data_IF_684446170238
#
_entry.id   IF_684446170238
#
_cell.length_a   1.000
_cell.length_b   1.000
_cell.length_c   1.000
_cell.angle_alpha   90.00
_cell.angle_beta   90.00
_cell.angle_gamma   90.00
#
_symmetry.space_group_name_H-M   'P 1'
#
loop_
_entity.id
_entity.type
_entity.pdbx_description
1 polymer ?
#
# COMPACT_ATOMS: atom_id res chain seq x y z
N UNK A 1 9.78 5.12 -4.38
CA UNK A 1 10.05 3.69 -4.06
C UNK A 1 11.33 4.38 -2.73
N UNK A 2 11.73 2.99 -2.07
CA UNK A 2 12.84 3.00 -1.79
C UNK A 2 13.78 2.11 -2.13
N UNK A 3 15.31 2.69 -1.66
CA UNK A 3 16.34 1.61 -2.28
C UNK A 3 18.00 2.17 -1.51
N UNK A 4 18.81 0.72 -2.04
CA UNK A 4 19.38 1.00 -0.71
C UNK A 4 21.07 1.72 -1.60
N UNK A 5 21.83 2.49 -0.98
CA UNK A 5 22.85 2.87 -1.21
C UNK A 5 23.57 2.84 -0.23
N UNK A 6 24.88 2.09 -0.75
CA UNK A 6 25.86 1.84 0.49
C UNK A 6 25.51 1.20 1.68
N UNK A 7 24.59 0.24 1.19
CA UNK A 7 24.19 -0.75 2.57
C UNK A 7 23.00 0.40 3.57
N UNK A 8 22.44 1.51 3.17
CA UNK A 8 21.45 2.55 3.44
C UNK A 8 20.31 2.40 3.04
N UNK A 9 18.71 2.19 3.28
CA UNK A 9 17.90 2.23 2.67
C UNK A 9 17.15 3.56 3.07
N UNK A 10 16.51 4.27 1.75
CA UNK A 10 16.49 5.94 1.69
C UNK A 10 15.62 5.75 0.46
N UNK A 11 14.29 7.00 1.21
CA UNK A 11 13.40 7.11 -0.24
C UNK A 11 13.59 8.08 -1.20
N UNK A 12 13.17 7.64 -2.26
CA UNK A 12 13.97 8.15 -3.65
C UNK A 12 12.62 8.28 -4.19
N UNK A 13 12.83 9.67 -4.95
CA UNK A 13 11.39 9.64 -5.48
C UNK A 13 12.11 9.94 -7.47
N UNK A 14 11.19 9.21 -8.45
CA UNK A 14 11.55 8.79 -9.93
C UNK A 14 10.67 9.67 -10.90
N UNK A 15 11.19 10.32 -10.89
CA UNK A 15 10.57 10.88 -11.91
C UNK A 15 10.31 10.56 -13.54
N UNK A 16 9.17 9.20 -13.58
CA UNK A 16 9.35 8.73 -15.05
C UNK A 16 9.73 9.28 -16.38
N UNK A 17 9.02 10.66 -16.60
CA UNK A 17 8.79 10.80 -17.60
C UNK A 17 9.91 11.62 -18.34
N UNK A 18 10.78 12.04 -16.78
CA UNK A 18 12.60 12.90 -17.01
C UNK A 18 13.52 11.82 -17.17
N UNK A 19 13.10 10.40 -16.46
CA UNK A 19 14.24 9.67 -16.42
C UNK A 19 15.14 9.68 -15.35
N UNK A 20 14.72 11.11 -14.28
CA UNK A 20 15.50 11.51 -13.01
C UNK A 20 14.99 10.60 -11.80
N UNK A 21 15.92 10.52 -10.89
CA UNK A 21 15.66 10.10 -9.68
C UNK A 21 16.32 11.25 -8.64
N UNK A 22 15.77 11.28 -7.58
CA UNK A 22 16.31 12.18 -6.43
C UNK A 22 15.96 11.51 -5.17
N UNK A 23 17.18 11.48 -4.56
CA UNK A 23 17.11 11.37 -3.11
C UNK A 23 16.15 12.14 -1.90
N UNK A 24 15.12 11.84 -1.59
CA UNK A 24 13.92 12.54 -0.85
C UNK A 24 14.60 12.29 0.22
N UNK A 25 15.53 11.31 0.64
CA UNK A 25 16.00 11.34 2.47
C UNK A 25 17.12 10.83 2.39
N UNK A 26 17.95 10.99 3.77
CA UNK A 26 19.72 10.74 3.81
C UNK A 26 19.89 10.22 5.55
N UNK A 27 19.07 9.97 6.10
CA UNK A 27 18.90 9.84 7.67
C UNK A 27 20.02 8.03 7.73
N UNK A 28 21.11 7.84 8.48
CA UNK A 28 21.62 6.43 8.87
C UNK A 28 20.77 5.73 9.11
N UNK A 29 19.85 5.83 9.37
CA UNK A 29 18.80 4.70 9.84
C UNK A 29 17.78 4.24 8.32
N UNK A 30 17.42 2.94 8.53
CA UNK A 30 16.17 2.40 7.33
C UNK A 30 15.04 2.91 7.46
N UNK A 31 14.92 3.13 6.13
CA UNK A 31 13.37 3.80 5.44
C UNK A 31 12.57 3.58 4.51
N UNK A 32 11.43 3.25 4.51
CA UNK A 32 10.53 2.36 3.83
C UNK A 32 9.36 2.56 3.89
N UNK A 33 8.56 1.90 3.13
CA UNK A 33 6.69 2.20 2.56
C UNK A 33 6.79 3.31 2.70
N UNK A 34 7.07 4.13 1.55
CA UNK A 34 6.62 5.40 1.17
C UNK A 34 5.17 5.82 0.74
N UNK A 35 4.82 6.81 0.79
CA UNK A 35 3.36 6.84 0.37
C UNK A 35 2.86 8.35 -0.21
N UNK A 36 2.41 8.93 -1.09
CA UNK A 36 1.88 10.04 -1.33
C UNK A 36 1.16 10.81 -0.69
N UNK A 37 0.76 12.25 -0.07
CA UNK A 37 -0.21 12.93 -0.29
C UNK A 37 -1.13 12.94 -1.08
N UNK A 38 -2.22 13.15 -1.35
CA UNK A 38 -2.96 12.91 -2.36
C UNK A 38 -3.23 14.32 -3.17
N UNK A 39 -2.41 15.61 -2.07
CA UNK A 39 -1.82 16.89 -3.12
C UNK A 39 -0.87 16.62 -3.58
N UNK A 40 -0.18 15.64 -3.80
CA UNK A 40 1.25 15.41 -4.10
C UNK A 40 2.40 16.39 -3.44
N UNK A 41 1.88 16.55 -2.61
CA UNK A 41 3.28 17.40 -1.56
C UNK A 41 3.72 17.62 -0.73
N UNK A 42 3.53 16.08 -0.25
CA UNK A 42 4.29 15.65 0.86
C UNK A 42 4.58 14.05 0.98
N UNK A 43 5.71 13.23 1.42
CA UNK A 43 5.68 11.45 1.57
C UNK A 43 5.91 11.60 2.85
N UNK A 44 4.65 10.45 3.58
CA UNK A 44 5.25 9.78 4.35
C UNK A 44 5.65 8.65 4.20
N UNK A 45 6.53 8.28 5.26
CA UNK A 45 7.34 6.93 5.29
C UNK A 45 7.48 6.52 6.55
N UNK A 46 8.22 4.91 6.82
CA UNK A 46 8.33 5.11 7.82
C UNK A 46 9.83 4.67 8.14
N UNK A 47 10.78 5.15 9.33
CA UNK A 47 11.62 5.02 9.75
C UNK A 47 12.64 4.24 10.72
N UNK A 48 13.18 3.70 11.13
CA UNK A 48 13.46 3.29 12.57
C UNK A 48 14.60 4.08 13.42
N UNK A 49 14.75 5.23 13.09
CA UNK A 49 15.50 6.14 13.36
C UNK A 49 15.74 6.21 15.29
N UNK A 50 14.45 5.88 15.32
CA UNK A 50 14.27 5.93 16.94
C UNK A 50 14.47 4.82 17.79
N UNK A 51 14.60 3.91 17.34
CA UNK A 51 14.45 2.27 17.04
C UNK A 51 13.69 1.39 17.02
N UNK A 52 12.03 1.86 17.01
CA UNK A 52 11.04 1.07 16.29
C UNK A 52 10.62 2.01 15.05
N UNK A 53 10.62 0.93 13.87
CA UNK A 53 10.01 1.99 12.97
C UNK A 53 8.21 2.91 12.95
N UNK A 54 8.74 4.54 13.54
CA UNK A 54 8.08 5.55 13.53
C UNK A 54 7.68 6.12 11.99
N UNK A 55 6.35 6.36 12.18
CA UNK A 55 5.35 7.19 10.64
C UNK A 55 6.28 8.85 10.51
N UNK A 56 7.24 9.06 10.15
CA UNK A 56 8.08 10.62 9.47
C UNK A 56 7.13 11.07 8.18
N UNK A 57 6.78 12.31 8.21
CA UNK A 57 6.88 12.81 6.51
C UNK A 57 7.98 13.71 6.40
N UNK A 58 7.88 14.21 5.44
CA UNK A 58 8.53 15.17 4.32
C UNK A 58 8.24 15.88 3.17
N UNK A 59 8.06 16.99 2.60
CA UNK A 59 7.82 17.46 1.44
C UNK A 59 8.31 17.15 0.07
N UNK A 60 7.95 16.99 -0.56
CA UNK A 60 8.29 16.26 -1.68
C UNK A 60 9.30 17.17 -2.66
N UNK A 61 9.69 18.54 -2.60
CA UNK A 61 10.57 19.04 -3.32
C UNK A 61 11.85 19.48 -2.39
N UNK A 62 11.81 18.39 -1.48
CA UNK A 62 13.30 18.35 -0.02
C UNK A 62 13.00 19.80 0.67
N UNK A 63 12.03 20.77 0.89
CA UNK A 63 11.81 21.45 1.64
C UNK A 63 11.90 21.32 2.98
N UNK A 64 12.31 21.67 4.10
CA UNK A 64 11.79 21.56 5.64
C UNK A 64 12.46 20.41 6.42
N UNK A 65 11.74 19.89 7.19
CA UNK A 65 12.89 19.47 8.33
C UNK A 65 11.73 17.94 7.90
N UNK A 66 11.97 17.06 8.00
CA UNK A 66 11.55 15.68 8.04
C UNK A 66 10.72 15.66 10.01
N UNK A 67 10.05 14.97 10.00
CA UNK A 67 9.40 15.14 11.30
C UNK A 67 8.17 13.64 11.75
N UNK A 68 8.09 13.05 12.74
CA UNK A 68 7.56 12.26 13.23
C UNK A 68 6.13 12.96 13.26
N UNK A 69 5.23 11.78 12.76
CA UNK A 69 3.20 11.94 12.73
C UNK A 69 3.63 11.50 13.91
N UNK A 70 3.46 10.81 14.69
CA UNK A 70 3.20 10.47 16.13
C UNK A 70 4.18 8.82 16.43
N UNK A 71 4.20 8.94 17.72
CA UNK A 71 4.80 7.59 18.30
C UNK A 71 4.23 6.79 18.87
N UNK A 72 4.05 5.43 18.59
CA UNK A 72 3.10 3.93 19.28
C UNK A 72 4.45 3.10 19.72
N UNK A 73 3.85 2.25 20.71
CA UNK A 73 5.14 1.27 20.79
C UNK A 73 4.73 0.27 19.29
N UNK A 74 6.51 -0.40 19.59
CA UNK A 74 6.38 -0.85 18.24
C UNK A 74 6.75 -0.25 17.05
N UNK A 75 6.60 -1.62 15.38
CA UNK A 75 6.66 -0.67 14.72
C UNK A 75 4.96 -0.50 13.69
N UNK A 76 5.62 0.53 13.12
CA UNK A 76 4.62 1.64 12.93
C UNK A 76 4.69 1.70 11.21
N UNK A 77 4.04 1.40 10.13
CA UNK A 77 3.75 1.20 8.55
C UNK A 77 2.66 2.47 8.34
N UNK A 78 2.96 3.37 7.24
CA UNK A 78 1.87 4.25 6.80
C UNK A 78 1.66 3.41 5.38
N UNK A 79 0.02 2.74 5.27
CA UNK A 79 -0.80 1.89 4.65
C UNK A 79 -1.01 2.69 3.30
N UNK A 80 -2.13 3.97 3.48
CA UNK A 80 -2.43 4.51 2.57
C UNK A 80 -3.17 5.61 3.22
N UNK A 81 -3.62 7.09 2.74
CA UNK A 81 -4.35 8.52 2.45
C UNK A 81 -5.01 8.08 2.00
N UNK A 82 -6.58 8.68 2.71
CA UNK A 82 -7.97 9.05 1.90
C UNK A 82 -7.62 10.05 0.56
N UNK A 83 -8.25 9.46 -0.21
CA UNK A 83 -7.98 10.81 -1.29
C UNK A 83 -8.37 12.29 -0.83
N UNK A 84 -9.36 12.90 0.38
CA UNK A 84 -9.59 13.85 0.52
C UNK A 84 -8.73 14.48 1.88
N UNK A 85 -7.26 13.53 1.82
CA UNK A 85 -6.57 14.04 2.64
C UNK A 85 -6.65 13.81 4.46
N UNK A 86 -8.23 13.57 4.69
CA UNK A 86 -8.27 13.96 6.30
C UNK A 86 -7.83 12.49 6.86
N UNK A 87 -7.59 11.08 6.21
CA UNK A 87 -7.15 9.79 7.49
C UNK A 87 -6.18 9.37 6.54
N UNK A 88 -5.09 8.98 7.17
CA UNK A 88 -3.79 8.14 7.31
C UNK A 88 -4.49 6.86 7.78
N UNK A 89 -4.02 5.63 7.41
CA UNK A 89 -4.13 4.08 7.68
C UNK A 89 -3.08 4.05 7.94
N UNK A 90 -2.85 3.24 9.16
CA UNK A 90 -1.00 2.73 9.86
C UNK A 90 -1.70 1.36 10.08
N UNK A 91 -0.42 0.68 9.47
CA UNK A 91 -0.14 -0.92 10.53
C UNK A 91 0.73 -0.74 11.15
N UNK A 92 0.07 -1.61 12.04
CA UNK A 92 1.36 -1.58 13.50
C UNK A 92 1.50 -2.98 13.73
N UNK A 93 2.85 -3.32 14.40
CA UNK A 93 3.46 -4.60 14.69
C UNK A 93 4.03 -4.31 15.89
N UNK A 94 3.86 -5.25 16.59
CA UNK A 94 4.47 -5.92 18.25
C UNK A 94 4.94 -7.19 18.35
N UNK A 95 6.01 -7.61 18.86
CA UNK A 95 6.54 -9.50 18.29
C UNK A 95 5.49 -10.23 19.31
N UNK A 96 4.90 -11.07 19.21
CA UNK A 96 3.97 -11.75 20.02
C UNK A 96 2.70 -11.44 20.20
N UNK A 97 2.25 -10.20 18.88
CA UNK A 97 0.72 -9.79 18.77
C UNK A 97 0.35 -9.66 17.15
N UNK A 98 -1.03 -9.74 17.44
CA UNK A 98 -1.79 -9.50 16.15
C UNK A 98 -1.28 -8.38 15.40
N UNK A 99 -1.23 -8.26 14.25
CA UNK A 99 -1.18 -7.06 13.49
C UNK A 99 -2.31 -6.18 13.59
N UNK A 100 -2.12 -5.36 13.99
CA UNK A 100 -3.50 -3.79 14.38
C UNK A 100 -3.62 -2.79 12.68
N UNK A 101 -4.79 -2.78 12.56
CA UNK A 101 -5.15 -1.55 11.84
C UNK A 101 -5.38 -0.08 13.00
N UNK A 102 -4.40 1.10 12.56
CA UNK A 102 -5.23 2.65 13.27
C UNK A 102 -5.18 3.31 12.09
N UNK A 103 -5.91 4.56 12.44
CA UNK A 103 -5.89 5.59 11.79
C UNK A 103 -5.46 6.96 12.78
N UNK A 104 -5.55 7.68 11.71
CA UNK A 104 -5.32 8.94 12.23
C UNK A 104 -5.76 10.06 11.14
N UNK A 105 -6.64 10.98 12.09
CA UNK A 105 -7.51 12.18 11.47
C UNK A 105 -6.41 13.17 11.44
N UNK A 106 -6.58 14.14 10.33
CA UNK A 106 -5.81 15.58 9.99
C UNK A 106 -4.23 14.87 10.10
N UNK A 107 -3.68 14.13 9.44
CA UNK A 107 -2.18 13.47 9.79
C UNK A 107 -1.40 14.78 9.48
N UNK A 108 -1.81 15.82 8.60
CA UNK A 108 -0.81 16.89 8.70
C UNK A 108 -0.91 18.24 9.11
N UNK A 109 -2.42 18.07 9.71
CA UNK A 109 -2.17 19.01 11.16
C UNK A 109 -1.39 19.19 12.36
N UNK A 110 -0.91 20.39 12.73
CA UNK A 110 0.04 21.03 13.81
C UNK A 110 -0.19 20.08 14.91
N UNK A 111 -1.50 19.78 15.71
CA UNK A 111 -2.04 18.98 16.55
C UNK A 111 -3.01 17.56 15.85
N UNK A 112 -1.64 16.53 14.83
CA UNK A 112 -2.21 15.73 14.68
C UNK A 112 -2.85 14.69 15.81
N UNK A 113 -4.02 14.43 15.51
CA UNK A 113 -4.85 13.16 16.65
C UNK A 113 -3.71 12.00 16.82
N UNK A 114 -4.34 11.71 17.97
CA UNK A 114 -3.33 10.10 18.70
C UNK A 114 -4.24 9.16 17.69
N UNK A 115 -3.25 8.52 17.11
CA UNK A 115 -3.82 6.98 16.49
C UNK A 115 -5.06 6.46 17.16
N UNK A 116 -6.15 6.08 16.23
CA UNK A 116 -7.25 5.17 17.04
C UNK A 116 -7.25 3.51 16.12
N UNK A 117 -7.54 3.49 17.16
CA UNK A 117 -7.68 1.47 16.99
C UNK A 117 -8.84 1.35 15.89
N UNK A 118 -9.01 0.71 14.36
CA UNK A 118 -9.69 0.32 13.67
C UNK A 118 -10.07 -1.13 13.79
N UNK A 119 -8.74 -1.86 13.46
CA UNK A 119 -9.10 -3.42 13.51
C UNK A 119 -7.72 -3.99 13.81
N UNK A 120 -8.47 -5.40 14.38
CA UNK A 120 -7.14 -6.24 15.12
C UNK A 120 -7.05 -6.55 15.92
N UNK A 121 -8.37 -7.52 16.78
CA UNK A 121 -7.94 -7.39 18.14
C UNK A 121 -7.74 -9.09 18.49
N UNK A 122 -8.18 -9.85 17.42
CA UNK A 122 -7.72 -11.30 17.61
C UNK A 122 -7.07 -11.78 16.67
N UNK A 123 -7.54 -11.66 15.61
CA UNK A 123 -6.65 -12.06 14.15
C UNK A 123 -6.14 -10.68 13.84
N UNK A 124 -4.55 -11.47 12.71
CA UNK A 124 -3.96 -10.00 12.06
C UNK A 124 -4.42 -9.38 11.13
N UNK A 125 -4.45 -8.20 11.04
CA UNK A 125 -5.10 -7.35 9.86
C UNK A 125 -3.83 -6.45 9.65
N UNK A 126 -3.83 -6.41 8.17
CA UNK A 126 -2.61 -6.09 7.34
C UNK A 126 -2.53 -5.17 5.66
N UNK A 127 -1.63 -4.43 5.29
CA UNK A 127 -2.18 -4.12 3.78
C UNK A 127 -3.11 -3.39 3.43
N UNK A 128 -3.48 -2.32 4.21
CA UNK A 128 -4.74 -1.66 3.83
C UNK A 128 -5.12 -0.72 2.97
N UNK A 129 -6.07 -0.30 2.18
CA UNK A 129 -6.36 0.93 1.58
C UNK A 129 -7.97 0.98 1.39
N UNK A 130 -7.88 2.58 1.17
CA UNK A 130 -9.19 3.20 1.14
C UNK A 130 -9.70 3.06 -0.28
N UNK A 131 -10.84 3.06 -0.36
CA UNK A 131 -11.74 2.99 -1.27
C UNK A 131 -11.96 4.87 -1.78
N UNK A 132 -11.41 4.62 -3.65
CA UNK A 132 -11.32 6.34 -3.47
C UNK A 132 -12.18 7.24 -3.02
N UNK A 133 -13.40 6.44 -2.74
CA UNK A 133 -14.70 7.76 -2.25
C UNK A 133 -14.73 7.80 -0.48
N UNK A 134 -13.47 7.19 0.03
CA UNK A 134 -13.12 6.88 1.30
C UNK A 134 -14.50 6.31 2.41
N UNK A 135 -15.07 5.57 1.34
CA UNK A 135 -16.55 4.92 2.58
C UNK A 135 -16.04 4.19 2.84
N UNK A 136 -15.18 3.08 2.34
CA UNK A 136 -14.54 1.66 2.77
C UNK A 136 -13.07 1.97 2.93
N UNK A 137 -12.95 0.57 3.67
CA UNK A 137 -11.47 0.27 3.90
C UNK A 137 -11.44 -1.30 3.71
N UNK A 138 -10.23 -1.52 2.67
CA UNK A 138 -9.96 -3.08 2.06
C UNK A 138 -8.65 -3.35 3.10
N UNK A 139 -8.51 -4.43 3.33
CA UNK A 139 -7.32 -5.29 4.32
C UNK A 139 -7.30 -6.50 4.25
N UNK A 140 -6.10 -6.74 4.38
CA UNK A 140 -5.96 -8.59 4.74
C UNK A 140 -5.93 -9.38 5.77
N UNK A 141 -6.77 -10.04 6.05
CA UNK A 141 -6.87 -10.60 7.75
C UNK A 141 -6.81 -12.30 7.30
N UNK A 142 -6.16 -12.67 8.74
CA UNK A 142 -6.26 -14.21 9.15
C UNK A 142 -7.35 -14.67 9.84
N UNK A 143 -8.54 -14.18 9.75
CA UNK A 143 -9.32 -14.52 10.83
C UNK A 143 -9.86 -16.20 10.04
N UNK A 144 -10.11 -16.28 8.74
CA UNK A 144 -10.69 -17.49 8.50
C UNK A 144 -9.57 -18.65 8.64
N UNK A 145 -8.32 -18.06 9.21
CA UNK A 145 -7.33 -19.19 9.62
C UNK A 145 -6.35 -19.11 8.49
N UNK A 146 -6.42 -18.50 7.44
CA UNK A 146 -5.55 -17.94 6.08
C UNK A 146 -5.74 -16.76 6.48
N UNK A 147 -4.72 -16.01 5.28
CA UNK A 147 -5.03 -14.21 4.49
C UNK A 147 -5.92 -14.45 3.53
N UNK A 148 -6.97 -13.89 3.76
CA UNK A 148 -7.76 -13.43 2.60
C UNK A 148 -7.96 -11.78 2.73
N UNK A 149 -8.50 -11.09 1.63
CA UNK A 149 -8.84 -9.71 1.64
C UNK A 149 -10.53 -9.69 1.71
N UNK A 150 -10.76 -8.45 2.93
CA UNK A 150 -12.06 -8.48 3.38
C UNK A 150 -12.19 -7.01 3.11
N UNK A 151 -13.39 -6.10 3.10
CA UNK A 151 -13.71 -5.01 3.02
C UNK A 151 -15.04 -5.19 3.66
N UNK A 152 -14.72 -3.37 4.40
CA UNK A 152 -15.82 -2.74 5.72
C UNK A 152 -16.10 -1.61 5.16
N UNK A 153 -17.10 -0.84 5.72
CA UNK A 153 -17.05 0.65 5.78
C UNK A 153 -16.15 1.17 6.87
N UNK A 154 -15.75 2.36 6.60
CA UNK A 154 -14.83 3.51 6.98
C UNK A 154 -15.76 5.03 7.47
N UNK A 155 -15.42 5.22 8.60
CA UNK A 155 -14.50 4.97 9.57
C UNK A 155 -15.74 4.05 10.42
N UNK A 156 -17.08 4.21 10.44
CA UNK A 156 -17.92 3.72 11.36
C UNK A 156 -18.22 1.85 10.70
N UNK A 157 -17.32 0.80 11.42
CA UNK A 157 -17.04 0.12 10.72
C UNK A 157 -18.59 -0.93 10.68
N UNK A 158 -18.60 -1.56 9.64
CA UNK A 158 -19.77 -2.47 9.33
C UNK A 158 -20.11 -3.02 7.72
N UNK A 159 -21.22 -3.95 7.46
CA UNK A 159 -21.18 -4.30 6.30
C UNK A 159 -20.07 -5.23 5.47
N UNK A 160 -19.51 -6.30 6.64
CA UNK A 160 -18.37 -7.29 6.40
C UNK A 160 -17.94 -7.64 4.71
N UNK A 161 -17.48 -7.82 3.85
CA UNK A 161 -17.65 -8.48 3.18
C UNK A 161 -16.15 -9.41 2.47
N UNK A 162 -16.00 -10.51 2.51
CA UNK A 162 -14.81 -10.95 2.01
C UNK A 162 -14.91 -11.01 0.11
N UNK A 163 -13.42 -11.13 -0.44
CA UNK A 163 -13.45 -10.34 -1.32
C UNK A 163 -12.72 -11.64 -2.10
N UNK A 164 -11.50 -12.07 -1.81
CA UNK A 164 -10.87 -13.60 -1.93
C UNK A 164 -11.49 -14.12 -1.81
N UNK A 165 -11.17 -15.40 -2.25
CA UNK A 165 -11.41 -17.22 -2.09
C UNK A 165 -10.27 -17.90 -2.47
N UNK A 166 -9.82 -18.56 -1.50
CA UNK A 166 -8.64 -19.49 -1.59
C UNK A 166 -7.23 -18.48 -1.15
N UNK A 167 -7.48 -17.79 -0.53
CA UNK A 167 -6.12 -16.83 -0.19
C UNK A 167 -6.53 -15.58 -0.77
N UNK A 168 -5.94 -14.01 -0.30
CA UNK A 168 -5.63 -12.88 -1.10
C UNK A 168 -4.94 -12.09 0.02
N UNK A 169 -4.37 -11.31 -0.39
CA UNK A 169 -3.61 -10.35 0.29
C UNK A 169 -2.85 -8.97 -0.50
N UNK A 170 -3.26 -7.72 0.07
CA UNK A 170 -2.81 -6.73 -0.75
C UNK A 170 -3.54 -6.00 -1.65
N UNK A 171 -4.91 -5.92 -1.30
CA UNK A 171 -6.15 -5.32 -1.86
C UNK A 171 -5.33 -3.66 -2.71
N UNK A 172 -5.34 -3.43 -3.53
CA UNK A 172 -5.52 -1.58 -3.83
C UNK A 172 -6.86 -1.35 -5.13
N UNK A 173 -7.15 -0.27 -5.01
CA UNK A 173 -8.71 -0.02 -5.81
C UNK A 173 -7.88 0.51 -7.35
N UNK A 174 -8.84 0.20 -8.14
CA UNK A 174 -8.74 1.36 -9.32
C UNK A 174 -9.57 2.65 -8.73
N UNK A 175 -8.62 3.98 -8.94
CA UNK A 175 -9.07 5.50 -8.86
C UNK A 175 -10.29 5.68 -9.03
N UNK A 176 -11.25 4.98 -9.84
CA UNK A 176 -12.77 4.92 -9.99
C UNK A 176 -13.85 4.54 -9.10
N UNK A 177 -13.00 3.24 -8.52
CA UNK A 177 -14.39 2.84 -7.15
C UNK A 177 -14.27 1.45 -7.79
N UNK A 178 -14.27 1.05 -9.35
CA UNK A 178 -14.92 -0.12 -10.13
C UNK A 178 -14.56 -1.19 -10.09
N UNK A 179 -13.18 -1.55 -9.84
CA UNK A 179 -12.18 -2.23 -9.79
C UNK A 179 -11.07 -2.37 -8.41
N UNK A 180 -10.65 -4.06 -7.63
CA UNK A 180 -10.05 -3.93 -6.84
C UNK A 180 -9.25 -5.15 -7.39
N UNK A 181 -7.90 -4.85 -6.97
CA UNK A 181 -6.97 -5.91 -7.39
C UNK A 181 -6.58 -6.21 -5.98
N UNK A 182 -5.99 -7.54 -6.09
CA UNK A 182 -5.18 -8.58 -5.29
C UNK A 182 -4.25 -9.60 -5.54
N UNK A 183 -3.44 -9.55 -4.39
CA UNK A 183 -2.75 -11.18 -4.99
C UNK A 183 -3.08 -12.25 -4.64
N UNK A 184 -2.90 -13.41 -5.36
CA UNK A 184 -2.88 -14.36 -4.47
C UNK A 184 -1.60 -15.56 -4.43
N UNK A 185 -0.80 -15.64 -4.07
CA UNK A 185 0.27 -16.25 -4.15
C UNK A 185 1.38 -15.25 -5.37
N UNK A 186 1.15 -15.66 -6.19
CA UNK A 186 2.10 -15.28 -7.51
C UNK A 186 1.48 -14.51 -8.39
N UNK A 187 0.00 -14.61 -8.16
CA UNK A 187 -1.05 -13.97 -9.07
C UNK A 187 -1.35 -12.84 -8.94
N UNK A 188 -1.76 -11.85 -9.30
CA UNK A 188 -2.42 -10.58 -9.98
C UNK A 188 -3.49 -11.02 -10.03
N UNK A 189 -4.90 -10.74 -9.59
CA UNK A 189 -5.96 -10.84 -9.82
C UNK A 189 -6.67 -9.20 -9.59
N UNK A 190 -8.02 -9.15 -10.92
CA UNK A 190 -8.43 -8.19 -10.69
C UNK A 190 -10.54 -8.75 -10.40
N UNK A 191 -10.87 -8.04 -9.45
CA UNK A 191 -11.93 -7.81 -9.10
C UNK A 191 -13.02 -7.15 -9.24
N UNK A 192 -14.30 -7.13 -10.60
CA UNK A 192 -15.14 -6.08 -9.45
C UNK A 192 -15.58 -5.84 -9.14
N UNK A 193 -16.10 -4.51 -8.62
CA UNK A 193 -16.33 -3.98 -7.30
C UNK A 193 -17.56 -3.22 -7.55
N UNK A 194 -18.59 -2.49 -6.52
CA UNK A 194 -19.51 -1.56 -6.26
C UNK A 194 -19.36 -0.78 -5.13
N UNK A 195 -19.30 0.17 -5.05
CA UNK A 195 -19.01 1.21 -3.40
C UNK A 195 -20.85 1.48 -3.48
N UNK A 196 -21.46 1.52 -4.00
CA UNK A 196 -23.10 2.40 -4.26
C UNK A 196 -24.33 1.33 -4.82
N UNK A 197 -25.39 0.91 -4.17
CA UNK A 197 -25.91 2.26 -2.83
C UNK A 197 -25.29 1.26 -1.34
N UNK A 198 -24.59 -0.10 -1.85
CA UNK A 198 -23.41 -1.13 -0.78
C UNK A 198 -22.51 -1.41 -1.74
N UNK A 199 -21.63 -2.45 -0.88
CA UNK A 199 -20.24 -2.73 -1.40
C UNK A 199 -20.48 -4.27 -1.94
N UNK A 200 -20.85 -4.29 -2.74
CA UNK A 200 -20.27 -5.39 -3.78
C UNK A 200 -19.22 -6.15 -4.55
N UNK A 201 -19.04 -7.55 -4.69
CA UNK A 201 -18.13 -7.83 -5.53
C UNK A 201 -18.56 -8.78 -6.86
N UNK A 202 -17.91 -8.62 -7.63
CA UNK A 202 -17.94 -9.64 -8.70
C UNK A 202 -17.13 -11.22 -8.59
N UNK A 203 -16.72 -11.61 -9.88
CA UNK A 203 -15.56 -12.57 -9.60
C UNK A 203 -14.50 -12.31 -10.34
N UNK A 204 -13.56 -12.67 -9.95
CA UNK A 204 -11.83 -12.24 -9.75
C UNK A 204 -11.28 -12.95 -11.34
N UNK A 205 -11.03 -12.13 -11.74
CA UNK A 205 -10.30 -12.58 -13.52
C UNK A 205 -8.55 -12.25 -12.89
N UNK A 206 -7.90 -13.37 -13.48
CA UNK A 206 -6.67 -13.52 -13.36
C UNK A 206 -5.77 -12.36 -14.54
N UNK A 207 -5.17 -11.69 -14.40
CA UNK A 207 -4.29 -10.42 -14.65
C UNK A 207 -2.80 -11.02 -15.17
N UNK A 208 -2.54 -11.45 -14.26
CA UNK A 208 -0.71 -11.66 -15.05
C UNK A 208 0.07 -12.70 -13.72
N UNK A 209 0.75 -13.49 -13.36
CA UNK A 209 1.45 -13.80 -12.46
C UNK A 209 3.23 -13.02 -12.39
N UNK A 210 3.80 -13.49 -11.32
CA UNK A 210 5.21 -12.69 -11.46
C UNK A 210 5.20 -12.88 -9.68
N UNK A 211 6.58 -13.92 -9.44
CA UNK A 211 7.26 -14.33 -8.55
C UNK A 211 7.62 -13.18 -7.29
N UNK A 212 7.70 -12.08 -7.64
CA UNK A 212 8.00 -10.96 -6.66
C UNK A 212 6.68 -10.21 -5.70
N UNK A 213 5.54 -11.12 -6.55
CA UNK A 213 4.36 -10.57 -6.00
C UNK A 213 4.03 -11.53 -4.51
N UNK A 214 4.94 -12.52 -4.37
CA UNK A 214 5.07 -13.78 -3.61
C UNK A 214 5.24 -13.13 -2.27
N UNK A 215 6.93 -11.73 -2.44
CA UNK A 215 7.09 -11.96 -1.24
C UNK A 215 7.28 -11.05 0.11
N UNK A 216 7.25 -11.16 1.02
CA UNK A 216 7.15 -11.00 2.24
C UNK A 216 7.92 -9.83 2.47
N UNK A 217 7.47 -8.92 3.09
CA UNK A 217 7.81 -7.32 3.32
C UNK A 217 7.79 -6.19 2.50
N UNK A 218 6.13 -6.08 2.72
CA UNK A 218 5.87 -4.76 2.27
C UNK A 218 5.08 -4.23 0.45
N UNK A 219 4.98 -3.49 0.46
CA UNK A 219 4.08 -3.07 -1.02
C UNK A 219 4.85 -3.81 -2.43
N UNK A 220 4.38 -4.74 -2.65
CA UNK A 220 4.64 -5.12 -3.56
C UNK A 220 4.83 -5.16 -5.65
N UNK A 221 3.73 -4.33 -5.51
CA UNK A 221 2.93 -3.50 -6.67
C UNK A 221 2.07 -2.37 -6.58
N UNK A 222 1.28 -1.58 -7.30
CA UNK A 222 0.84 -0.56 -7.12
C UNK A 222 0.35 -0.44 -8.47
N UNK A 223 -0.91 0.51 -8.69
CA UNK A 223 -1.65 0.46 -10.00
C UNK A 223 -2.02 1.86 -10.30
N UNK A 224 -1.60 2.41 -11.65
CA UNK A 224 -2.06 3.60 -12.24
C UNK A 224 -3.23 4.01 -11.73
N UNK A 225 -3.97 4.83 -12.16
CA UNK A 225 -5.07 5.51 -11.57
C UNK A 225 -6.50 4.84 -12.72
N UNK A 226 -5.84 4.83 -13.45
CA UNK A 226 -7.01 4.32 -15.07
C UNK A 226 -6.84 2.95 -15.21
N UNK A 227 -5.50 1.95 -14.01
CA UNK A 227 -6.15 0.37 -13.95
C UNK A 227 -4.98 0.02 -15.21
N UNK A 228 -4.38 0.58 -15.87
CA UNK A 228 -3.72 0.40 -17.17
C UNK A 228 -1.91 -0.14 -17.18
N UNK A 229 -2.04 0.28 -16.12
CA UNK A 229 -0.67 0.39 -15.43
C UNK A 229 -0.34 -0.38 -14.34
N UNK A 230 0.95 -1.39 -14.06
CA UNK A 230 1.21 -1.88 -13.15
C UNK A 230 3.04 -1.63 -13.05
N UNK A 231 3.17 -1.42 -11.59
CA UNK A 231 4.55 -1.32 -11.14
C UNK A 231 4.76 -2.50 -9.97
N UNK A 232 5.36 -3.66 -10.20
CA UNK A 232 5.87 -4.64 -9.34
C UNK A 232 7.40 -4.50 -8.84
N UNK A 233 7.74 -4.57 -8.01
CA UNK A 233 8.95 -4.22 -7.30
C UNK A 233 9.87 -5.62 -7.56
N UNK A 234 11.11 -5.75 -8.10
CA UNK A 234 11.59 -6.38 -8.52
C UNK A 234 12.92 -6.32 -7.57
N UNK A 235 13.68 -7.62 -6.63
CA UNK A 235 14.41 -7.31 -6.00
C UNK A 235 15.80 -7.61 -7.65
N UNK A 236 16.92 -6.66 -7.40
CA UNK A 236 17.70 -6.97 -7.90
C UNK A 236 18.93 -7.63 -7.68
N UNK A 237 19.96 -8.56 -7.67
CA UNK A 237 20.85 -8.76 -7.15
C UNK A 237 21.80 -8.03 -7.06
N UNK A 238 22.73 -7.54 -6.00
CA UNK A 238 23.27 -6.78 -5.13
C UNK A 238 24.39 -5.88 -6.36
N UNK A 239 24.46 -6.84 -7.46
CA UNK A 239 25.93 -5.93 -8.31
C UNK A 239 24.77 -5.79 -9.48
N UNK A 240 23.72 -5.14 -9.42
CA UNK A 240 22.70 -4.62 -10.65
C UNK A 240 22.43 -3.53 -9.91
N UNK A 241 22.08 -2.17 -10.56
CA UNK A 241 21.50 -1.17 -9.94
C UNK A 241 20.03 -1.77 -10.39
N UNK A 242 19.55 -0.80 -8.73
CA UNK A 242 17.66 -1.57 -8.65
C UNK A 242 16.69 -1.13 -9.76
N UNK A 243 15.86 -1.72 -10.25
CA UNK A 243 15.32 -1.62 -11.53
C UNK A 243 14.15 -1.46 -11.24
N UNK A 244 13.18 -0.50 -11.59
CA UNK A 244 11.62 -0.22 -11.34
C UNK A 244 11.11 -0.45 -12.59
N UNK A 245 10.64 -2.15 -12.66
CA UNK A 245 9.91 -2.65 -13.57
C UNK A 245 8.29 -2.16 -14.18
N UNK A 246 8.14 -1.54 -15.23
CA UNK A 246 6.43 -0.82 -15.35
C UNK A 246 6.00 -1.62 -16.42
N UNK A 247 4.71 -2.74 -16.14
CA UNK A 247 3.77 -3.19 -16.61
C UNK A 247 3.40 -2.70 -17.11
N UNK A 248 2.97 -2.49 -18.47
CA UNK A 248 2.36 -1.33 -19.80
C UNK A 248 1.32 -2.27 -20.82
N UNK A 249 0.23 -2.22 -20.96
CA UNK A 249 -0.73 -2.64 -21.96
C UNK A 249 -0.43 -4.01 -21.85
N UNK A 250 -0.67 -4.49 -20.46
CA UNK A 250 -1.18 -6.43 -20.73
C UNK A 250 -1.83 -6.77 -21.24
N UNK A 251 -3.34 -6.18 -21.16
CA UNK A 251 -4.36 -6.83 -22.45
C UNK A 251 -3.85 -6.95 -23.75
N UNK A 252 -2.34 -6.13 -24.67
CA UNK A 252 -2.33 -6.15 -25.95
C UNK A 252 -1.60 -7.67 -25.54
N UNK A 253 -0.88 -8.67 -24.66
CA UNK A 253 -0.34 -9.36 -24.92
C UNK A 253 -0.99 -10.70 -24.79
N UNK A 254 -2.86 -10.46 -24.12
CA UNK A 254 -3.42 -11.65 -24.07
C UNK A 254 -4.45 -11.36 -25.19
N UNK A 255 -4.21 -10.53 -25.75
CA UNK A 255 -5.29 -10.67 -27.22
C UNK A 255 -4.79 -11.45 -28.12
N UNK A 256 -3.22 -11.50 -28.10
CA UNK A 256 -2.51 -12.42 -29.41
C UNK A 256 -2.27 -13.88 -28.75
N UNK A 257 -2.18 -13.82 -27.70
CA UNK A 257 -2.80 -15.25 -27.71
C UNK A 257 -3.97 -15.85 -27.62
N UNK A 258 -5.01 -15.35 -27.35
CA UNK A 258 -6.71 -16.22 -27.89
C UNK A 258 -6.52 -16.18 -29.39
N UNK A 259 -6.04 -15.40 -30.26
CA UNK A 259 -5.84 -15.18 -31.43
C UNK A 259 -5.25 -16.88 -32.19
N UNK A 260 -4.41 -17.36 -31.82
CA UNK A 260 -3.23 -18.25 -31.80
C UNK A 260 -3.98 -19.72 -31.80
N UNK A 261 -4.82 -19.60 -30.96
CA UNK A 261 -5.87 -21.27 -30.59
C UNK A 261 -6.81 -21.18 -31.62
#
# INVERSE_FOLDING_TARGET
>A
VHGVDNGNQDIWIHDTARSVKMRLTSDPAQENRAIWSPDGRHIIFSSNRNGDYDVFVRATDGSGEERALFGMSGDQWAMDWSADGKYLIVDSFSSGQPQKLFYVEGPLEREAREPALLLGTESSVRDSSFSPDGKYVAYTSNETGREEVFVQRFPELGGKVQVSINSGSRPRWRADGKEMYFVQEVTLLAVPVSTAPDFTVGNPEILFEHSNLRQDGGQQYDVSADGQRFVVMESVNPEEQATVRLVQNWFAEFRDQEERE
#
